data_IF_522538391941
#
_entry.id   IF_522538391941
#
_cell.length_a   1.000
_cell.length_b   1.000
_cell.length_c   1.000
_cell.angle_alpha   90.00
_cell.angle_beta   90.00
_cell.angle_gamma   90.00
#
_symmetry.space_group_name_H-M   'P 1'
#
loop_
_entity.id
_entity.type
_entity.pdbx_description
1 polymer ?
#
# COMPACT_ATOMS: atom_id res chain seq x y z
N UNK A 1 0.74 -15.28 -12.85
CA UNK A 1 1.78 -15.12 -13.51
C UNK A 1 1.56 -13.67 -12.15
N UNK A 2 2.32 -12.80 -12.24
CA UNK A 2 2.26 -11.95 -10.36
C UNK A 2 1.59 -10.66 -11.23
N UNK A 3 0.72 -10.20 -10.41
CA UNK A 3 -0.35 -9.06 -10.86
C UNK A 3 -0.38 -8.26 -9.51
N UNK A 4 0.15 -6.67 -10.09
CA UNK A 4 -0.36 -5.87 -9.36
C UNK A 4 -0.85 -5.66 -7.96
N UNK A 5 -1.26 -5.66 -7.23
CA UNK A 5 -2.17 -5.47 -5.79
C UNK A 5 -2.43 -4.20 -5.32
N UNK A 6 -3.56 -4.10 -5.10
CA UNK A 6 -4.28 -2.88 -4.79
C UNK A 6 -5.05 -2.24 -3.79
N UNK A 7 -5.62 -1.51 -3.04
CA UNK A 7 -6.13 -0.91 -2.13
C UNK A 7 -6.77 0.53 -2.68
N UNK A 8 -7.97 0.67 -2.96
CA UNK A 8 -8.48 1.89 -3.05
C UNK A 8 -9.53 2.28 -2.29
N UNK A 9 -9.17 3.66 -1.00
CA UNK A 9 -9.92 4.28 -0.40
C UNK A 9 -10.81 5.24 -0.92
N UNK A 10 -12.49 4.97 -0.79
CA UNK A 10 -12.82 6.47 -0.64
C UNK A 10 -13.47 6.91 0.69
N UNK A 11 -13.94 8.27 0.47
CA UNK A 11 -14.07 9.08 1.71
C UNK A 11 -15.38 9.98 1.59
N UNK A 12 -16.35 9.87 2.26
CA UNK A 12 -17.75 11.42 2.39
C UNK A 12 -16.79 12.68 1.82
N UNK A 13 -16.27 12.84 2.30
CA UNK A 13 -15.46 13.82 2.69
C UNK A 13 -14.19 14.26 2.55
N UNK A 14 -13.12 14.63 1.48
CA UNK A 14 -12.01 14.71 0.67
C UNK A 14 -11.71 15.50 -0.01
N UNK A 15 -12.08 17.44 0.61
CA UNK A 15 -11.53 18.57 0.37
C UNK A 15 -9.72 18.62 0.75
N UNK A 16 -9.29 19.76 -0.29
CA UNK A 16 -8.18 20.61 -0.26
C UNK A 16 -7.57 20.19 1.15
N UNK A 17 -8.31 20.76 2.37
CA UNK A 17 -7.16 20.87 3.76
C UNK A 17 -7.21 19.12 4.60
N UNK A 18 -8.66 18.18 4.05
CA UNK A 18 -7.96 16.85 4.41
C UNK A 18 -7.34 15.72 3.68
N UNK A 19 -6.87 16.21 2.30
CA UNK A 19 -6.25 15.26 1.72
C UNK A 19 -4.86 14.79 3.00
N UNK A 20 -3.87 15.34 3.23
CA UNK A 20 -2.99 15.31 4.13
C UNK A 20 -3.21 14.38 5.40
N UNK A 21 -4.42 15.30 6.24
CA UNK A 21 -5.13 14.13 7.42
C UNK A 21 -5.68 13.07 7.27
N UNK A 22 -6.24 12.84 5.87
CA UNK A 22 -6.88 11.75 5.84
C UNK A 22 -5.63 10.66 5.40
N UNK A 23 -4.59 10.87 4.59
CA UNK A 23 -3.40 10.04 4.24
C UNK A 23 -2.56 9.48 5.81
N UNK A 24 -2.68 10.60 6.67
CA UNK A 24 -1.52 10.40 7.90
C UNK A 24 -2.06 9.27 8.85
N UNK A 25 -3.98 9.46 8.51
CA UNK A 25 -5.02 8.58 9.41
C UNK A 25 -4.82 6.68 8.50
N UNK A 26 -4.12 6.78 7.39
CA UNK A 26 -4.34 5.84 6.72
C UNK A 26 -2.87 5.22 7.33
N UNK A 27 -1.75 5.96 6.85
CA UNK A 27 -0.44 5.86 7.08
C UNK A 27 -0.30 5.38 8.70
N UNK A 28 -0.70 5.63 9.44
CA UNK A 28 -0.48 5.22 10.95
C UNK A 28 -0.99 4.27 11.53
N UNK A 29 -1.99 3.21 10.86
CA UNK A 29 -2.47 1.56 10.39
C UNK A 29 -1.45 0.84 10.03
N UNK A 30 -0.66 1.38 9.03
CA UNK A 30 0.50 0.60 8.55
C UNK A 30 1.30 -0.01 9.35
N UNK A 31 1.75 -1.27 9.72
CA UNK A 31 2.74 -2.23 10.05
C UNK A 31 4.24 -1.74 9.34
N UNK A 32 4.55 -0.84 9.74
CA UNK A 32 6.06 -0.19 9.11
C UNK A 32 7.13 -1.66 9.71
N UNK A 33 8.25 -1.60 8.46
CA UNK A 33 8.69 -2.99 8.83
C UNK A 33 9.56 -2.39 9.82
N UNK A 34 10.32 -3.63 10.72
CA UNK A 34 11.09 -3.07 11.83
C UNK A 34 12.55 -3.22 11.00
N UNK A 35 12.88 -3.19 10.10
CA UNK A 35 14.14 -2.93 9.58
C UNK A 35 14.21 -1.65 8.39
N UNK A 36 13.00 -1.17 8.14
CA UNK A 36 12.74 0.39 7.38
C UNK A 36 11.84 0.45 8.19
N UNK A 37 11.70 1.47 9.25
CA UNK A 37 10.50 1.97 9.83
C UNK A 37 10.08 2.91 9.36
N UNK A 38 9.29 3.77 9.28
CA UNK A 38 8.46 4.91 8.72
C UNK A 38 8.02 5.39 7.35
N UNK A 39 8.06 6.33 6.93
CA UNK A 39 8.31 6.84 5.77
C UNK A 39 9.28 7.10 5.49
N UNK A 40 9.55 6.43 3.82
CA UNK A 40 11.18 6.20 3.34
C UNK A 40 11.25 7.45 1.99
N UNK A 41 10.01 7.63 1.27
CA UNK A 41 9.89 9.04 0.46
C UNK A 41 8.71 9.71 0.84
N UNK A 42 9.07 10.60 0.19
CA UNK A 42 7.71 11.68 -0.22
C UNK A 42 8.04 12.26 -1.70
N UNK A 43 6.89 12.34 -2.20
CA UNK A 43 7.13 13.19 -3.36
C UNK A 43 5.20 13.96 -3.77
N UNK A 44 5.53 15.20 -4.53
CA UNK A 44 4.22 15.77 -4.95
C UNK A 44 4.27 16.08 -6.09
N UNK A 45 3.16 15.36 -6.80
CA UNK A 45 2.78 15.45 -8.44
C UNK A 45 1.84 16.42 -8.86
N UNK A 46 1.71 16.96 -9.62
CA UNK A 46 0.92 18.28 -9.85
C UNK A 46 0.41 17.80 -11.09
N UNK A 47 -1.10 17.92 -10.80
CA UNK A 47 -1.93 18.13 -12.27
C UNK A 47 -2.09 16.68 -12.60
N UNK A 48 -1.15 16.06 -13.24
CA UNK A 48 -1.38 14.40 -14.17
C UNK A 48 0.03 13.71 -13.79
N UNK A 49 0.09 12.87 -13.93
CA UNK A 49 1.95 11.90 -13.82
C UNK A 49 2.61 12.36 -15.17
N UNK A 50 1.71 12.95 -15.71
CA UNK A 50 2.94 13.42 -17.21
C UNK A 50 3.99 14.59 -16.88
N UNK A 51 3.27 15.19 -15.97
CA UNK A 51 4.03 16.50 -15.38
C UNK A 51 5.57 16.26 -14.64
N UNK A 52 6.06 17.19 -14.21
CA UNK A 52 7.43 16.92 -13.55
C UNK A 52 7.27 17.09 -12.30
N UNK A 53 7.24 16.29 -11.36
CA UNK A 53 7.40 16.38 -10.03
C UNK A 53 8.17 17.35 -9.56
N UNK A 54 7.26 18.53 -8.86
CA UNK A 54 7.69 19.85 -7.63
C UNK A 54 8.68 19.66 -6.80
N UNK A 55 8.41 18.52 -5.98
CA UNK A 55 9.14 18.10 -4.60
C UNK A 55 9.25 16.66 -4.38
N UNK A 56 10.44 15.93 -4.25
CA UNK A 56 11.14 15.21 -3.92
C UNK A 56 12.07 14.71 -3.15
N UNK A 57 11.66 13.77 -1.92
CA UNK A 57 12.76 13.71 -0.75
C UNK A 57 12.63 12.34 -0.18
N UNK A 58 13.76 11.69 -0.30
CA UNK A 58 13.99 10.69 0.69
C UNK A 58 14.64 10.56 1.78
N UNK A 59 14.04 9.77 2.85
CA UNK A 59 14.15 9.69 4.05
C UNK A 59 14.58 8.17 4.50
N UNK A 60 16.55 7.90 4.44
CA UNK A 60 16.83 6.69 4.67
C UNK A 60 16.90 5.99 6.14
N UNK A 61 16.72 6.76 7.49
CA UNK A 61 15.94 6.46 8.56
C UNK A 61 14.57 5.92 8.65
N UNK A 62 13.92 6.70 8.04
CA UNK A 62 12.38 6.80 8.23
C UNK A 62 12.11 7.99 9.05
N UNK A 63 10.86 8.64 8.74
CA UNK A 63 9.93 9.49 9.28
C UNK A 63 8.23 9.51 9.72
N UNK A 64 8.09 9.96 10.41
CA UNK A 64 6.99 9.96 11.01
C UNK A 64 6.05 10.30 9.96
N UNK A 65 4.94 9.42 9.75
CA UNK A 65 3.43 10.17 8.92
C UNK A 65 2.96 11.27 9.05
N UNK A 66 3.51 12.58 10.02
CA UNK A 66 2.97 13.50 10.43
C UNK A 66 4.23 14.53 10.05
N UNK A 67 5.48 13.92 9.80
CA UNK A 67 6.72 14.71 9.42
C UNK A 67 6.33 14.42 7.80
N UNK A 68 5.94 13.37 7.45
CA UNK A 68 6.21 13.84 6.25
C UNK A 68 4.93 14.10 5.23
N UNK A 69 4.13 14.23 5.90
CA UNK A 69 2.65 15.45 5.40
C UNK A 69 3.24 16.69 5.92
N UNK A 70 3.90 17.25 7.00
CA UNK A 70 4.97 18.12 7.24
C UNK A 70 5.43 18.77 6.03
N UNK A 71 6.12 17.93 5.03
CA UNK A 71 7.19 17.93 4.20
C UNK A 71 6.52 18.55 3.23
N UNK A 72 5.38 18.02 2.94
CA UNK A 72 4.69 18.47 1.39
C UNK A 72 3.12 19.52 1.88
N UNK A 73 2.99 20.30 3.29
CA UNK A 73 1.74 21.11 3.20
C UNK A 73 1.60 22.12 2.63
N UNK A 74 3.14 22.56 2.64
CA UNK A 74 3.24 24.09 1.90
C UNK A 74 2.97 23.40 0.00
N UNK A 75 2.58 22.90 -0.36
CA UNK A 75 2.17 22.36 -1.41
C UNK A 75 0.99 21.68 -1.87
N UNK A 76 -0.13 21.93 -0.38
CA UNK A 76 -1.23 21.49 -0.37
C UNK A 76 -2.03 21.77 -1.61
N UNK A 77 -2.93 21.26 -2.92
CA UNK A 77 -3.55 21.78 -3.89
C UNK A 77 -4.59 20.60 -4.11
N UNK A 78 -5.78 21.22 -4.72
CA UNK A 78 -6.83 19.48 -5.21
C UNK A 78 -6.74 19.39 -6.41
N UNK A 79 -5.39 20.21 -7.18
CA UNK A 79 -4.82 19.53 -8.44
C UNK A 79 -3.93 18.30 -8.34
N UNK A 80 -3.29 18.18 -6.98
CA UNK A 80 -1.99 17.56 -6.91
C UNK A 80 -2.00 15.91 -5.90
N UNK A 81 -1.28 15.41 -6.55
CA UNK A 81 -1.42 13.91 -5.53
C UNK A 81 -0.11 13.91 -4.82
N UNK A 82 0.05 13.20 -3.74
CA UNK A 82 0.89 13.37 -2.51
C UNK A 82 1.39 11.83 -2.64
N UNK A 83 2.05 11.54 -2.43
CA UNK A 83 2.80 10.08 -2.70
C UNK A 83 3.86 10.02 -1.56
N UNK A 84 4.05 8.81 -0.80
CA UNK A 84 4.44 8.38 0.38
C UNK A 84 5.21 6.83 0.00
N UNK A 85 6.31 6.62 0.54
CA UNK A 85 6.47 5.54 0.21
C UNK A 85 7.10 4.50 1.95
N UNK A 86 6.68 3.74 1.92
CA UNK A 86 7.10 3.03 3.52
C UNK A 86 7.63 1.16 2.92
N UNK A 87 7.70 0.62 4.02
CA UNK A 87 7.74 -0.99 3.62
C UNK A 87 7.25 -1.38 4.78
N UNK A 88 7.34 -2.77 4.79
CA UNK A 88 6.84 -3.96 5.99
C UNK A 88 7.41 -4.92 5.49
N UNK A 89 7.06 -6.23 6.69
CA UNK A 89 7.62 -7.23 6.68
C UNK A 89 7.01 -8.00 5.98
N UNK A 90 7.88 -9.07 4.77
CA UNK A 90 6.74 -10.54 4.21
C UNK A 90 7.90 -11.48 3.93
N UNK A 91 7.59 -12.33 4.44
CA UNK A 91 7.86 -13.67 4.35
C UNK A 91 8.19 -13.64 3.21
N UNK A 92 9.63 -14.35 3.32
CA UNK A 92 9.98 -14.64 2.07
C UNK A 92 11.30 -15.74 1.74
N UNK A 93 11.15 -16.70 1.07
CA UNK A 93 11.60 -18.05 0.55
C UNK A 93 13.46 -17.37 1.09
N UNK A 94 14.41 -17.72 1.50
CA UNK A 94 15.78 -17.25 1.60
C UNK A 94 16.23 -17.91 0.39
N UNK A 95 17.29 -17.09 -0.79
CA UNK A 95 17.75 -17.24 -1.50
C UNK A 95 18.95 -18.46 -1.62
N UNK A 96 19.49 -18.74 -0.40
CA UNK A 96 20.06 -19.73 -0.52
C UNK A 96 19.36 -21.09 0.42
N UNK A 97 18.18 -21.11 0.24
CA UNK A 97 17.69 -22.08 0.12
C UNK A 97 17.00 -22.48 1.61
N UNK A 98 15.73 -23.69 1.72
CA UNK A 98 15.18 -24.13 2.62
C UNK A 98 15.07 -23.31 4.96
N UNK A 99 15.49 -22.17 4.49
CA UNK A 99 14.32 -21.20 5.76
C UNK A 99 13.20 -20.12 4.67
N UNK A 100 12.65 -19.54 5.79
CA UNK A 100 12.27 -18.31 5.34
C UNK A 100 12.81 -16.83 6.31
N UNK A 101 13.02 -15.81 5.37
CA UNK A 101 13.27 -14.53 6.35
C UNK A 101 11.97 -13.98 6.05
N UNK A 102 12.18 -12.78 7.19
CA UNK A 102 11.24 -11.33 6.90
C UNK A 102 11.99 -10.31 6.13
N UNK A 103 11.46 -10.03 4.94
CA UNK A 103 12.09 -9.37 4.03
C UNK A 103 11.33 -7.49 3.84
N UNK A 104 11.96 -6.43 4.19
CA UNK A 104 11.00 -5.27 3.88
C UNK A 104 10.43 -5.25 1.94
N UNK A 105 9.08 -5.20 2.02
CA UNK A 105 8.75 -5.33 0.83
C UNK A 105 8.08 -3.55 0.91
N UNK A 106 8.28 -2.89 -0.66
CA UNK A 106 7.98 -1.48 -0.37
C UNK A 106 5.87 -1.45 -0.69
N UNK A 107 5.91 -0.27 -0.29
CA UNK A 107 4.30 0.10 0.00
C UNK A 107 4.18 1.75 -1.02
N UNK A 108 3.76 1.51 -1.61
CA UNK A 108 3.54 3.19 -2.10
C UNK A 108 1.68 3.72 -2.03
N UNK A 109 1.15 4.80 -1.10
CA UNK A 109 0.85 5.08 -0.85
C UNK A 109 0.59 6.76 -1.45
N UNK A 110 -0.71 6.84 -2.50
CA UNK A 110 -0.89 7.94 -3.82
C UNK A 110 -2.85 9.08 -2.67
N UNK A 111 -2.30 10.09 -2.18
CA UNK A 111 -3.49 10.59 -1.49
C UNK A 111 -3.68 12.14 -2.57
N UNK A 112 -4.84 11.43 -3.65
CA UNK A 112 -5.11 12.18 -4.61
C UNK A 112 -5.95 13.50 -4.48
N UNK A 113 -5.94 14.93 -4.90
CA UNK A 113 -6.64 15.62 -5.11
C UNK A 113 -7.64 15.30 -5.55
N UNK A 114 -8.67 16.45 -5.25
CA UNK A 114 -10.16 16.06 -5.98
C UNK A 114 -9.91 16.29 -7.58
N UNK A 115 -9.08 17.15 -7.95
CA UNK A 115 -9.00 17.38 -9.88
C UNK A 115 -7.84 16.94 -10.34
N UNK A 116 -6.69 16.27 -9.47
CA UNK A 116 -5.51 15.69 -10.03
C UNK A 116 -6.22 14.35 -10.84
N UNK A 117 -5.52 14.48 -12.07
CA UNK A 117 -5.76 13.16 -13.59
C UNK A 117 -7.18 13.64 -13.75
N UNK A 118 -8.05 14.46 -14.01
CA UNK A 118 -9.23 15.17 -14.33
C UNK A 118 -10.25 14.06 -13.30
N UNK A 119 -10.07 14.13 -12.68
CA UNK A 119 -10.85 13.73 -11.25
C UNK A 119 -10.51 12.18 -11.18
N UNK A 120 -9.31 11.77 -11.17
CA UNK A 120 -9.13 10.13 -11.33
C UNK A 120 -9.42 9.59 -9.96
N UNK A 121 -10.07 10.62 -8.58
CA UNK A 121 -10.00 9.55 -7.82
C UNK A 121 -11.26 9.32 -7.47
N UNK A 122 -12.22 10.01 -8.38
CA UNK A 122 -13.41 9.26 -8.11
C UNK A 122 -13.75 7.58 -8.59
N UNK A 123 -12.22 7.23 -9.02
CA UNK A 123 -12.61 5.65 -10.09
C UNK A 123 -11.28 4.88 -9.28
N UNK A 124 -10.50 5.82 -8.94
CA UNK A 124 -9.14 5.18 -8.10
C UNK A 124 -8.94 5.51 -6.33
N UNK A 125 -10.07 5.79 -6.28
CA UNK A 125 -10.07 6.07 -4.74
C UNK A 125 -9.24 7.23 -4.49
N UNK A 126 -9.57 8.44 -3.47
CA UNK A 126 -9.03 9.48 -2.84
C UNK A 126 -7.86 9.13 -2.25
N UNK A 127 -7.17 7.79 -1.92
CA UNK A 127 -6.43 7.38 -1.15
C UNK A 127 -6.23 5.84 -2.01
N UNK A 128 -5.12 5.41 -2.65
CA UNK A 128 -4.62 4.22 -3.11
C UNK A 128 -3.41 3.95 -2.69
N UNK A 129 -3.31 2.72 -2.30
CA UNK A 129 -2.28 1.76 -1.63
C UNK A 129 -1.73 0.99 -2.88
N UNK A 130 -0.24 1.07 -3.04
CA UNK A 130 -0.03 0.08 -4.12
C UNK A 130 1.03 -0.68 -2.72
N UNK A 131 0.29 -2.11 -3.19
CA UNK A 131 1.58 -2.93 -2.43
C UNK A 131 2.17 -3.75 -3.35
N UNK A 132 2.49 -3.55 -4.44
CA UNK A 132 3.43 -3.97 -5.56
C UNK A 132 2.78 -5.45 -6.14
N UNK A 133 3.40 -6.15 -6.12
CA UNK A 133 3.05 -7.81 -6.93
C UNK A 133 2.48 -8.60 -6.06
N UNK A 134 1.73 -9.29 -6.46
CA UNK A 134 0.64 -10.11 -5.29
C UNK A 134 1.23 -11.10 -5.21
N UNK A 135 2.65 -11.94 -6.15
CA UNK A 135 3.42 -12.73 -5.66
C UNK A 135 4.07 -12.92 -3.85
N UNK A 136 4.70 -12.16 -3.50
CA UNK A 136 4.91 -11.81 -2.01
C UNK A 136 3.97 -12.63 -0.92
N UNK A 137 2.77 -12.70 -1.67
CA UNK A 137 1.49 -13.19 -0.77
C UNK A 137 1.06 -14.26 -0.82
N UNK A 138 1.16 -14.84 -2.29
CA UNK A 138 0.64 -16.18 -3.06
C UNK A 138 1.81 -17.44 -3.15
N UNK A 139 3.26 -16.43 -3.04
CA UNK A 139 4.65 -17.57 -3.42
C UNK A 139 4.09 -19.06 -4.64
N UNK A 140 3.39 -18.41 -5.29
CA UNK A 140 2.59 -19.33 -5.98
C UNK A 140 3.87 -20.66 -7.17
N UNK A 141 4.78 -20.34 -7.08
CA UNK A 141 5.68 -21.31 -7.26
C UNK A 141 6.65 -21.97 -6.22
N UNK A 142 6.78 -21.72 -5.31
CA UNK A 142 6.62 -22.81 -3.76
C UNK A 142 6.35 -24.27 -4.08
N UNK A 143 6.66 -25.11 -3.31
CA UNK A 143 5.59 -26.30 -2.55
C UNK A 143 5.62 -25.64 -1.79
N UNK A 144 4.18 -26.02 -1.12
CA UNK A 144 2.89 -26.05 0.03
C UNK A 144 3.72 -27.14 0.95
N UNK A 145 5.27 -26.91 1.87
CA UNK A 145 5.27 -27.42 2.92
C UNK A 145 4.50 -27.23 4.33
N UNK A 146 4.59 -27.44 5.33
CA UNK A 146 3.44 -26.92 6.46
C UNK A 146 4.13 -25.25 6.72
N UNK A 147 5.61 -25.32 6.64
CA UNK A 147 6.34 -23.92 6.89
C UNK A 147 6.24 -23.15 5.83
N UNK A 148 5.78 -23.51 4.99
CA UNK A 148 5.62 -22.10 3.25
C UNK A 148 4.18 -21.76 3.66
N UNK A 149 3.30 -22.97 4.25
CA UNK A 149 1.54 -22.64 4.42
C UNK A 149 1.31 -21.67 5.49
N UNK A 150 2.72 -21.60 6.57
CA UNK A 150 2.25 -20.76 7.72
C UNK A 150 2.59 -19.65 7.42
N UNK A 151 4.15 -19.25 6.87
CA UNK A 151 4.26 -18.12 6.40
C UNK A 151 3.20 -17.74 5.18
N UNK A 152 2.89 -18.30 4.50
CA UNK A 152 2.42 -17.59 3.47
C UNK A 152 0.56 -17.34 4.18
N UNK A 153 0.10 -17.65 5.24
CA UNK A 153 -1.38 -17.33 6.01
C UNK A 153 -0.79 -15.99 6.79
N UNK A 154 0.01 -16.09 7.05
CA UNK A 154 1.18 -14.56 7.78
C UNK A 154 1.11 -13.53 7.23
N UNK A 155 1.40 -14.02 6.08
CA UNK A 155 1.80 -12.28 4.92
C UNK A 155 0.14 -12.11 4.67
N UNK A 156 -0.59 -12.87 4.20
CA UNK A 156 -2.44 -12.89 3.71
C UNK A 156 -2.59 -12.22 5.19
N UNK A 157 -2.59 -12.65 6.21
CA UNK A 157 -2.92 -12.24 7.46
C UNK A 157 -3.05 -10.76 8.19
N UNK A 158 -1.50 -10.26 7.21
CA UNK A 158 -0.66 -9.24 7.54
C UNK A 158 -1.76 -8.39 6.47
N UNK A 159 -1.79 -8.43 5.34
CA UNK A 159 -2.80 -7.75 4.11
C UNK A 159 -4.17 -7.31 4.70
N UNK A 160 -4.62 -8.38 5.21
CA UNK A 160 -6.13 -8.10 6.02
C UNK A 160 -5.92 -7.43 6.98
N UNK A 161 -5.45 -7.79 8.19
CA UNK A 161 -5.31 -6.59 9.37
C UNK A 161 -5.33 -5.52 8.93
N UNK A 162 -4.26 -5.05 8.31
CA UNK A 162 -4.09 -3.74 8.05
C UNK A 162 -5.68 -3.04 7.34
N UNK A 163 -5.95 -3.82 5.92
CA UNK A 163 -6.94 -3.20 5.38
C UNK A 163 -8.23 -3.09 6.16
N UNK A 164 -8.46 -3.74 7.07
CA UNK A 164 -9.54 -3.75 8.09
C UNK A 164 -9.39 -2.65 9.18
N UNK A 165 -8.21 -2.20 9.48
CA UNK A 165 -7.84 -1.64 10.44
C UNK A 165 -7.76 -0.23 9.53
N UNK A 166 -7.55 0.03 8.49
CA UNK A 166 -7.66 1.27 7.42
C UNK A 166 -9.32 1.60 7.25
N UNK A 167 -10.26 0.06 7.15
CA UNK A 167 -11.59 0.94 7.38
C UNK A 167 -11.80 1.31 8.12
N UNK A 168 -11.58 0.80 9.70
CA UNK A 168 -12.15 1.33 11.13
C UNK A 168 -11.86 2.21 11.66
N UNK A 169 -10.24 2.65 11.25
CA UNK A 169 -10.28 4.12 11.64
C UNK A 169 -9.40 5.58 10.93
N UNK A 170 -9.71 5.13 9.81
CA UNK A 170 -9.51 6.13 8.77
C UNK A 170 -11.02 7.10 8.46
N UNK A 171 -12.06 6.59 8.21
CA UNK A 171 -12.93 6.94 8.41
C UNK A 171 -13.32 7.03 6.77
N UNK A 172 -12.77 6.04 6.03
CA UNK A 172 -13.01 5.58 4.78
C UNK A 172 -14.74 5.42 4.26
N UNK A 173 -15.69 5.35 3.72
CA UNK A 173 -16.69 5.01 3.79
C UNK A 173 -16.96 4.13 2.19
N UNK A 174 -15.62 3.91 1.28
CA UNK A 174 -15.68 2.68 0.34
C UNK A 174 -14.88 2.24 0.30
N UNK A 175 -14.25 1.31 0.52
CA UNK A 175 -12.79 0.43 -0.05
C UNK A 175 -13.02 -0.52 -0.82
N UNK A 176 -12.49 -1.10 -1.62
CA UNK A 176 -11.88 -2.09 -2.77
C UNK A 176 -10.48 -2.98 -2.91
N UNK A 177 -10.15 -4.08 -2.48
CA UNK A 177 -8.54 -4.61 -2.59
C UNK A 177 -9.04 -5.23 -3.94
N UNK A 178 -7.82 -5.47 -4.65
CA UNK A 178 -8.28 -5.34 -6.13
C UNK A 178 -6.86 -5.72 -6.81
N UNK A 179 -6.99 -6.39 -7.58
CA UNK A 179 -5.66 -6.98 -8.88
C UNK A 179 -5.48 -6.45 -10.16
N UNK A 180 -4.65 -6.29 -10.87
CA UNK A 180 -4.88 -6.06 -12.18
C UNK A 180 -5.71 -6.96 -13.26
N UNK A 181 -5.69 -7.66 -12.63
CA UNK A 181 -6.20 -8.99 -13.35
C UNK A 181 -7.26 -9.69 -12.98
N UNK A 182 -8.29 -9.92 -14.05
CA UNK A 182 -9.69 -10.12 -13.13
C UNK A 182 -10.07 -11.31 -12.37
N UNK A 183 -9.02 -12.11 -12.01
CA UNK A 183 -8.60 -13.36 -10.84
C UNK A 183 -8.27 -12.49 -9.99
N UNK A 184 -9.29 -11.87 -8.99
CA UNK A 184 -9.91 -11.34 -7.76
C UNK A 184 -8.41 -12.36 -6.53
N UNK A 185 -7.50 -11.79 -6.11
CA UNK A 185 -6.71 -11.92 -4.64
C UNK A 185 -7.29 -13.35 -4.23
N UNK A 186 -8.55 -12.64 -3.66
CA UNK A 186 -8.90 -13.80 -3.00
C UNK A 186 -9.42 -15.81 -3.50
N UNK A 187 -9.72 -15.38 -4.71
CA UNK A 187 -9.92 -16.56 -5.20
C UNK A 187 -8.34 -17.37 -5.24
N UNK A 188 -7.56 -16.67 -6.00
CA UNK A 188 -5.80 -17.05 -5.91
C UNK A 188 -5.77 -17.63 -4.34
N UNK A 189 -6.04 -17.21 -3.54
CA UNK A 189 -5.77 -17.75 -1.95
C UNK A 189 -6.69 -19.02 -1.59
N UNK A 190 -7.34 -18.99 -2.01
CA UNK A 190 -8.51 -19.80 -2.07
C UNK A 190 -7.59 -21.36 -2.71
N UNK A 191 -7.59 -20.95 -3.91
CA UNK A 191 -7.18 -22.08 -4.97
C UNK A 191 -5.66 -22.46 -4.51
N UNK A 192 -4.91 -21.79 -3.47
CA UNK A 192 -3.40 -21.97 -3.34
C UNK A 192 -3.80 -22.86 -2.21
N UNK A 193 -4.67 -22.14 -0.94
CA UNK A 193 -4.86 -22.80 0.55
C UNK A 193 -5.57 -24.29 0.07
N UNK A 194 -6.30 -24.70 -1.30
CA UNK A 194 -7.30 -25.67 -0.96
C UNK A 194 -5.93 -26.92 -1.76
N UNK A 195 -4.93 -26.44 -2.36
CA UNK A 195 -4.34 -27.86 -2.62
C UNK A 195 -3.28 -28.38 -1.81
N UNK A 196 -3.50 -27.73 -0.11
CA UNK A 196 -2.64 -27.77 0.71
C UNK A 196 -3.92 -28.83 1.93
N UNK A 197 -4.89 -29.29 1.48
CA UNK A 197 -6.03 -30.21 1.95
C UNK A 197 -6.54 -31.74 1.24
#
# INVERSE_FOLDING_TARGET
>A
MADSLFLSLWFASFDEPEILPRAVSVLRQFPFSAQRPGVTYVAVQPVSWSEPTVLEQRFPAGITPEQAAGVTIELLHEDYAFVFEAYWDLWAPSPQGGSWVLTPTLVRFVAQGALFEDGASADTGNIQIDFGLDAPFLHEEVDLTSDAEEHVKSNVHKLVQFTAAVEKESGATGRLLWSESEENLAQKLIARLQKVN
#
